data_IF_528724210993
#
_entry.id   IF_528724210993
#
_cell.length_a   1.000
_cell.length_b   1.000
_cell.length_c   1.000
_cell.angle_alpha   90.00
_cell.angle_beta   90.00
_cell.angle_gamma   90.00
#
_symmetry.space_group_name_H-M   'P 1'
#
loop_
_entity.id
_entity.type
_entity.pdbx_description
1 polymer ?
#
# COMPACT_ATOMS: atom_id res chain seq x y z
N UNK A 1 26.85 60.19 -25.41
CA UNK A 1 26.34 59.17 -25.64
C UNK A 1 26.26 58.35 -24.74
N UNK A 2 25.32 57.86 -23.45
CA UNK A 2 25.34 57.51 -22.27
C UNK A 2 24.55 55.53 -22.96
N UNK A 3 25.44 54.77 -23.13
CA UNK A 3 25.24 53.39 -23.28
C UNK A 3 24.30 53.39 -21.51
N UNK A 4 23.18 52.55 -21.64
CA UNK A 4 22.38 52.01 -20.60
C UNK A 4 23.05 50.38 -20.83
N UNK A 5 23.20 49.52 -19.81
CA UNK A 5 23.49 47.82 -19.63
C UNK A 5 22.34 47.56 -18.89
N UNK A 6 21.38 46.66 -20.06
CA UNK A 6 20.66 46.30 -19.07
C UNK A 6 21.33 45.04 -18.29
N UNK A 7 21.11 45.22 -17.18
CA UNK A 7 21.68 43.52 -16.55
C UNK A 7 20.09 42.61 -16.55
N UNK A 8 20.11 41.51 -17.16
CA UNK A 8 18.89 40.57 -17.36
C UNK A 8 18.92 39.78 -16.29
N UNK A 9 18.61 40.13 -14.82
CA UNK A 9 18.43 38.69 -14.09
C UNK A 9 17.75 37.93 -14.03
N UNK A 10 18.44 36.82 -14.56
CA UNK A 10 17.62 35.35 -14.67
C UNK A 10 17.17 34.70 -13.66
N UNK A 11 16.08 35.07 -12.88
CA UNK A 11 15.13 34.43 -11.96
C UNK A 11 15.19 33.05 -12.43
N UNK A 12 16.61 32.31 -12.29
CA UNK A 12 16.00 30.24 -11.94
C UNK A 12 14.95 30.19 -10.96
N UNK A 13 13.46 29.99 -11.85
CA UNK A 13 12.75 29.22 -11.08
C UNK A 13 13.35 27.55 -10.84
N UNK A 14 13.67 27.58 -9.65
CA UNK A 14 13.98 25.57 -9.37
C UNK A 14 12.78 25.26 -8.99
N UNK A 15 12.16 24.62 -9.70
CA UNK A 15 10.83 23.69 -9.69
C UNK A 15 11.74 22.80 -9.06
N UNK A 16 11.30 22.28 -7.06
CA UNK A 16 11.56 21.49 -6.73
C UNK A 16 10.72 20.22 -6.95
N UNK A 17 11.26 19.82 -7.50
CA UNK A 17 10.42 18.29 -7.89
C UNK A 17 10.15 17.74 -6.27
N UNK A 18 8.69 17.70 -6.02
CA UNK A 18 8.13 17.13 -4.77
C UNK A 18 8.49 15.63 -5.15
N UNK A 19 9.36 15.21 -4.26
CA UNK A 19 9.98 13.95 -4.17
C UNK A 19 8.82 13.44 -3.23
N UNK A 20 8.02 12.28 -4.53
CA UNK A 20 7.08 11.57 -3.66
C UNK A 20 8.03 10.45 -2.67
N UNK A 21 7.55 10.48 -1.52
CA UNK A 21 8.50 9.84 -0.33
C UNK A 21 7.36 8.85 -0.14
N UNK A 22 6.05 8.36 -0.48
CA UNK A 22 5.30 7.44 -0.26
C UNK A 22 5.52 6.64 -1.01
N UNK A 23 5.17 5.06 -1.02
CA UNK A 23 5.72 4.46 -1.59
C UNK A 23 4.17 3.88 -2.78
N UNK A 24 4.69 4.29 -3.88
CA UNK A 24 3.29 3.45 -5.04
C UNK A 24 2.59 2.12 -4.46
N UNK A 25 1.28 2.50 -4.51
CA UNK A 25 0.81 1.30 -4.05
C UNK A 25 0.46 0.76 -5.68
N UNK A 26 0.15 -1.18 -5.40
CA UNK A 26 0.48 -2.16 -6.15
C UNK A 26 -1.19 -3.14 -5.90
N UNK A 27 -1.30 -3.94 -6.75
CA UNK A 27 -1.91 -4.91 -6.64
C UNK A 27 -1.93 -6.13 -5.51
N UNK A 28 -2.61 -6.74 -4.60
CA UNK A 28 -1.89 -8.02 -3.66
C UNK A 28 -1.88 -9.13 -4.62
N UNK A 29 -2.31 -9.32 -5.81
CA UNK A 29 -1.93 -10.36 -6.78
C UNK A 29 -2.50 -11.61 -6.52
N UNK A 30 -2.63 -12.51 -7.22
CA UNK A 30 -3.68 -13.83 -6.80
C UNK A 30 -2.97 -15.18 -6.18
N UNK A 31 -1.58 -14.83 -6.04
CA UNK A 31 -0.84 -15.56 -4.27
C UNK A 31 -1.06 -14.95 -3.39
N UNK A 32 -1.84 -14.30 -3.20
CA UNK A 32 -1.90 -13.68 -1.10
C UNK A 32 -2.39 -14.98 -0.98
N UNK A 33 -1.88 -15.70 0.22
CA UNK A 33 -2.23 -16.13 1.17
C UNK A 33 -2.34 -15.34 2.87
N UNK A 34 -3.41 -15.78 3.30
CA UNK A 34 -3.23 -15.69 4.72
C UNK A 34 -2.70 -16.37 5.79
N UNK A 35 -1.99 -15.53 6.71
CA UNK A 35 -1.45 -16.36 8.00
C UNK A 35 -0.39 -16.29 7.82
N UNK A 36 0.62 -15.91 7.23
CA UNK A 36 1.97 -16.39 6.82
C UNK A 36 2.76 -16.07 8.11
N UNK A 37 3.45 -16.99 8.52
CA UNK A 37 4.42 -17.30 9.77
C UNK A 37 5.21 -16.17 9.99
N UNK A 38 5.35 -15.52 10.97
CA UNK A 38 6.83 -14.82 11.68
C UNK A 38 7.72 -15.14 11.07
N UNK A 39 8.56 -13.99 10.41
CA UNK A 39 10.29 -14.29 10.29
C UNK A 39 10.97 -14.22 11.33
N UNK A 40 11.68 -15.65 11.84
CA UNK A 40 12.57 -15.29 13.03
C UNK A 40 14.09 -15.58 12.46
N UNK A 41 15.15 -14.94 12.89
CA UNK A 41 16.68 -14.75 12.58
C UNK A 41 16.51 -14.13 11.03
N UNK A 42 15.66 -13.01 10.26
CA UNK A 42 15.50 -12.25 9.62
C UNK A 42 15.77 -13.12 8.23
N UNK A 43 15.33 -14.14 8.42
CA UNK A 43 15.31 -15.55 7.15
C UNK A 43 13.87 -15.60 6.76
N UNK A 44 13.78 -15.17 5.39
CA UNK A 44 12.22 -15.79 4.79
C UNK A 44 12.94 -17.39 4.71
N UNK A 45 11.84 -18.31 5.06
CA UNK A 45 11.68 -19.62 4.90
C UNK A 45 11.28 -20.15 3.39
N UNK A 46 12.04 -20.93 2.88
CA UNK A 46 13.04 -22.13 3.50
C UNK A 46 14.36 -21.42 3.60
N UNK A 47 14.28 -20.23 3.54
CA UNK A 47 16.40 -19.69 3.35
C UNK A 47 16.78 -19.51 2.10
N UNK A 48 17.98 -19.41 1.97
CA UNK A 48 18.47 -19.38 0.55
C UNK A 48 18.60 -20.92 -0.06
N UNK A 49 18.09 -21.14 -1.21
CA UNK A 49 18.00 -22.65 -2.02
C UNK A 49 19.12 -23.13 -2.98
N UNK A 50 19.59 -21.36 -3.68
CA UNK A 50 20.36 -21.06 -4.39
C UNK A 50 21.35 -20.09 -4.21
N UNK A 51 22.52 -20.70 -3.66
CA UNK A 51 23.47 -19.50 -3.41
C UNK A 51 24.06 -18.25 -4.24
N UNK A 52 24.03 -18.48 -5.45
CA UNK A 52 24.53 -17.80 -6.73
C UNK A 52 23.19 -16.85 -6.76
N UNK A 53 21.62 -16.63 -6.16
CA UNK A 53 20.70 -15.93 -6.16
C UNK A 53 20.44 -15.61 -4.74
N UNK A 54 21.44 -15.88 -3.81
CA UNK A 54 21.29 -15.41 -2.31
C UNK A 54 20.59 -13.47 -2.72
N UNK A 55 19.84 -13.25 -1.68
CA UNK A 55 19.52 -11.36 -1.78
C UNK A 55 19.42 -11.15 0.20
N UNK A 56 20.17 -10.25 0.06
CA UNK A 56 19.99 -9.49 1.10
C UNK A 56 19.12 -7.88 0.75
N UNK A 57 18.37 -8.19 1.88
CA UNK A 57 17.45 -6.57 1.58
C UNK A 57 17.22 -5.67 2.76
N UNK A 58 17.78 -4.80 2.71
CA UNK A 58 17.66 -3.75 3.81
C UNK A 58 16.26 -3.08 3.66
N UNK A 59 15.32 -2.82 4.06
CA UNK A 59 14.85 -2.48 4.70
C UNK A 59 14.12 -0.73 5.46
N UNK A 60 13.58 0.20 5.21
CA UNK A 60 13.88 1.54 5.81
C UNK A 60 12.56 1.91 5.38
N UNK A 61 12.18 2.60 6.98
CA UNK A 61 10.19 2.77 6.80
C UNK A 61 10.25 4.02 7.40
N UNK A 62 9.99 5.19 6.49
CA UNK A 62 9.49 6.58 6.54
C UNK A 62 7.93 6.33 7.34
N UNK A 63 7.71 6.99 7.75
CA UNK A 63 6.11 7.32 8.25
C UNK A 63 5.91 8.98 8.10
N UNK A 64 5.33 8.60 6.86
CA UNK A 64 4.28 10.66 6.75
C UNK A 64 6.14 11.39 6.42
N UNK A 65 7.24 10.80 5.70
CA UNK A 65 8.35 11.27 5.06
C UNK A 65 8.98 11.72 6.58
N UNK A 66 9.11 10.55 7.53
CA UNK A 66 9.68 10.92 8.53
C UNK A 66 9.36 11.80 9.36
N UNK A 67 8.25 12.91 9.09
CA UNK A 67 7.37 13.67 9.96
C UNK A 67 7.60 12.67 11.14
N UNK A 68 7.17 11.63 11.51
CA UNK A 68 6.41 10.84 12.52
C UNK A 68 7.18 10.03 12.72
N UNK A 69 7.24 9.52 13.61
CA UNK A 69 8.79 8.57 14.55
C UNK A 69 7.88 7.31 14.97
N UNK A 70 8.47 6.37 14.05
CA UNK A 70 8.07 4.91 14.54
C UNK A 70 8.26 4.35 15.64
N UNK A 71 9.27 4.80 16.36
CA UNK A 71 10.08 4.34 17.65
C UNK A 71 8.47 4.87 18.83
N UNK A 72 7.89 5.56 18.91
CA UNK A 72 6.74 6.35 19.46
C UNK A 72 5.39 6.24 19.20
N UNK A 73 5.39 4.79 18.19
CA UNK A 73 3.81 4.32 17.85
C UNK A 73 3.70 3.06 19.33
N UNK A 74 2.38 3.10 19.50
CA UNK A 74 2.00 2.31 20.18
C UNK A 74 2.23 0.39 19.66
N UNK A 75 2.64 0.84 18.34
CA UNK A 75 2.31 -1.16 17.72
C UNK A 75 3.41 -1.05 17.10
N UNK A 76 3.86 -2.40 17.32
CA UNK A 76 5.05 -3.03 16.07
C UNK A 76 4.19 -2.82 14.87
N UNK A 77 5.25 -2.44 13.91
CA UNK A 77 4.86 -2.27 12.00
C UNK A 77 5.20 -3.67 11.72
N UNK A 78 5.04 -4.34 10.70
CA UNK A 78 5.45 -5.31 10.36
C UNK A 78 5.25 -5.46 8.55
N UNK A 79 5.53 -6.23 7.96
CA UNK A 79 5.88 -6.24 6.57
C UNK A 79 5.07 -7.31 6.55
N UNK A 80 4.40 -8.31 5.65
CA UNK A 80 4.04 -9.03 5.14
C UNK A 80 4.88 -8.91 3.88
N UNK A 81 5.33 -10.42 3.41
CA UNK A 81 6.11 -10.45 2.49
C UNK A 81 5.87 -12.22 1.41
N UNK A 82 6.38 -11.84 0.45
CA UNK A 82 5.67 -13.10 -0.45
C UNK A 82 5.87 -12.94 -2.10
N UNK A 83 7.48 -14.15 -2.76
CA UNK A 83 7.72 -13.91 -3.42
C UNK A 83 7.54 -15.63 -4.18
N UNK A 84 8.05 -15.43 -5.64
CA UNK A 84 8.09 -17.30 -6.00
C UNK A 84 9.56 -17.55 -6.06
N UNK A 85 9.46 -18.64 -6.12
CA UNK A 85 11.36 -19.56 -5.67
C UNK A 85 12.02 -18.86 -6.81
N UNK A 86 13.19 -19.68 -7.11
CA UNK A 86 14.18 -19.36 -7.73
C UNK A 86 13.57 -19.90 -9.44
N UNK A 87 12.35 -20.44 -9.59
CA UNK A 87 11.74 -20.98 -10.98
C UNK A 87 10.91 -20.39 -11.27
N UNK A 88 10.65 -19.36 -10.57
CA UNK A 88 9.39 -18.31 -11.16
C UNK A 88 8.01 -19.28 -10.22
N UNK A 89 8.20 -19.86 -9.24
CA UNK A 89 6.98 -20.94 -8.81
C UNK A 89 6.63 -20.40 -7.24
N UNK A 90 5.26 -20.25 -6.87
CA UNK A 90 4.84 -19.70 -5.87
C UNK A 90 4.59 -21.35 -5.20
N UNK A 91 4.43 -20.92 -3.69
CA UNK A 91 4.01 -21.31 -2.45
C UNK A 91 2.91 -21.84 -2.55
N UNK A 92 2.20 -23.08 -2.48
CA UNK A 92 0.77 -23.47 -2.65
C UNK A 92 -0.41 -23.10 -3.48
N UNK A 93 0.53 -23.19 -4.69
CA UNK A 93 -0.38 -23.47 -5.83
C UNK A 93 -1.50 -24.70 -6.22
N UNK A 94 -0.94 -25.70 -5.78
CA UNK A 94 -1.32 -27.30 -5.48
C UNK A 94 -2.76 -27.21 -4.28
N UNK A 95 -2.86 -26.41 -3.35
CA UNK A 95 -3.75 -26.39 -2.37
C UNK A 95 -3.34 -26.44 -1.29
N UNK A 96 -1.94 -26.66 -1.19
CA UNK A 96 -1.54 -27.32 0.79
C UNK A 96 -1.57 -26.09 1.56
N UNK A 97 -2.45 -25.98 2.21
CA UNK A 97 -2.92 -24.95 3.72
C UNK A 97 -1.55 -24.66 4.25
N UNK A 98 -0.60 -25.33 4.19
CA UNK A 98 0.85 -25.36 5.25
C UNK A 98 2.05 -24.90 4.93
N UNK A 99 1.63 -25.01 3.04
CA UNK A 99 2.92 -24.42 2.42
C UNK A 99 3.15 -23.03 2.52
N UNK A 100 4.55 -22.28 3.43
CA UNK A 100 4.49 -21.37 3.07
C UNK A 100 5.55 -20.61 2.71
N UNK A 101 6.16 -21.62 2.28
CA UNK A 101 7.75 -21.33 1.56
C UNK A 101 7.68 -19.72 0.71
N UNK A 102 8.84 -18.95 0.85
CA UNK A 102 8.89 -17.72 0.58
C UNK A 102 7.58 -16.83 0.52
N UNK A 103 7.18 -17.27 2.52
CA UNK A 103 5.94 -16.11 2.58
C UNK A 103 6.26 -16.01 4.11
N UNK A 104 6.25 -14.41 4.34
CA UNK A 104 6.67 -14.70 5.74
C UNK A 104 5.84 -13.02 6.19
N UNK A 105 5.91 -12.76 7.48
CA UNK A 105 5.66 -11.36 8.07
C UNK A 105 7.13 -11.08 8.85
N UNK A 106 7.40 -9.88 8.63
CA UNK A 106 8.73 -9.24 9.51
C UNK A 106 7.96 -8.56 10.01
N UNK A 107 8.40 -8.63 11.61
CA UNK A 107 8.26 -7.58 12.34
C UNK A 107 9.03 -6.68 12.73
N UNK A 108 9.09 -5.26 12.46
CA UNK A 108 10.09 -4.02 11.91
C UNK A 108 10.33 -3.72 13.85
N UNK A 109 11.72 -3.75 14.22
CA UNK A 109 11.86 -3.04 15.68
C UNK A 109 12.66 -1.28 15.26
N UNK A 110 11.51 -0.69 15.16
CA UNK A 110 12.53 0.75 14.80
C UNK A 110 12.76 0.75 13.22
N UNK A 111 13.63 1.83 12.97
CA UNK A 111 13.09 2.54 11.35
C UNK A 111 14.06 1.49 10.28
N UNK A 112 14.48 0.43 10.99
CA UNK A 112 15.50 -0.14 9.82
C UNK A 112 15.51 -1.61 10.13
N UNK A 113 15.09 -2.59 8.88
CA UNK A 113 15.06 -4.14 8.96
C UNK A 113 15.88 -4.84 8.24
N UNK A 114 16.18 -5.92 8.35
CA UNK A 114 17.09 -6.67 7.18
C UNK A 114 16.35 -7.99 6.73
N UNK A 115 16.16 -8.33 5.36
CA UNK A 115 15.99 -9.81 5.35
C UNK A 115 16.52 -10.74 4.68
N UNK A 116 16.82 -11.55 4.89
CA UNK A 116 17.58 -12.95 4.07
C UNK A 116 16.59 -13.76 3.16
N UNK A 117 16.62 -13.53 2.15
CA UNK A 117 15.98 -14.54 1.02
C UNK A 117 17.03 -15.22 0.18
N UNK A 118 16.05 -15.51 -1.16
CA UNK A 118 16.26 -15.61 -1.98
C UNK A 118 16.15 -14.47 -3.72
N UNK A 119 17.37 -14.13 -3.93
CA UNK A 119 16.57 -13.63 -5.50
C UNK A 119 15.10 -14.43 -6.42
N UNK A 120 14.00 -14.16 -6.72
CA UNK A 120 12.83 -14.45 -6.96
C UNK A 120 12.99 -14.66 -8.52
N UNK A 121 12.60 -16.22 -9.18
CA UNK A 121 12.63 -16.21 -10.74
C UNK A 121 11.75 -15.07 -10.88
N UNK A 122 11.44 -15.43 -12.44
CA UNK A 122 11.03 -14.78 -13.14
C UNK A 122 9.61 -15.58 -13.29
N UNK A 123 8.62 -15.22 -13.06
CA UNK A 123 6.98 -15.41 -13.30
C UNK A 123 6.23 -15.05 -14.35
N UNK A 124 5.83 -16.29 -15.08
CA UNK A 124 5.25 -15.85 -16.58
C UNK A 124 5.15 -14.54 -17.18
N UNK A 125 6.01 -13.96 -17.73
CA UNK A 125 5.71 -12.57 -18.29
C UNK A 125 5.83 -11.32 -17.59
N UNK A 126 6.17 -11.75 -15.90
CA UNK A 126 6.72 -11.16 -15.43
C UNK A 126 8.04 -10.79 -14.84
N UNK A 127 8.21 -9.44 -14.54
CA UNK A 127 9.43 -8.94 -13.81
C UNK A 127 9.82 -9.99 -12.43
N UNK A 128 11.21 -10.30 -11.93
CA UNK A 128 10.87 -11.07 -10.77
C UNK A 128 10.52 -9.69 -9.61
N UNK A 129 9.92 -9.99 -9.04
CA UNK A 129 9.42 -8.90 -7.79
C UNK A 129 9.34 -9.77 -6.50
N UNK A 130 9.12 -8.69 -5.52
CA UNK A 130 8.38 -9.53 -4.10
C UNK A 130 7.38 -8.63 -3.84
N UNK A 131 6.24 -9.18 -3.70
CA UNK A 131 5.23 -8.44 -2.77
C UNK A 131 5.19 -7.87 -1.51
N UNK A 132 4.42 -6.82 -1.08
CA UNK A 132 4.90 -6.70 -0.06
C UNK A 132 3.72 -5.74 0.90
N UNK A 133 3.34 -6.32 2.24
CA UNK A 133 2.11 -5.82 2.58
C UNK A 133 2.38 -5.37 3.57
N UNK A 134 2.62 -3.65 4.11
CA UNK A 134 2.76 -3.59 5.16
C UNK A 134 1.84 -3.01 6.14
N UNK A 135 1.15 -3.19 7.23
CA UNK A 135 0.79 -2.68 8.23
C UNK A 135 1.00 -2.69 9.41
N UNK A 136 0.37 -1.43 9.83
CA UNK A 136 0.23 -0.91 11.18
C UNK A 136 -0.93 -1.36 12.22
N UNK A 137 -1.17 -2.08 12.92
CA UNK A 137 -2.30 -2.19 13.73
C UNK A 137 -2.23 -1.86 15.27
N UNK A 138 -3.01 -0.95 15.58
CA UNK A 138 -3.43 -1.05 17.21
C UNK A 138 -4.66 -0.66 17.48
N UNK A 139 -5.40 -0.75 18.41
CA UNK A 139 -6.12 -0.74 19.32
C UNK A 139 -7.56 0.44 18.20
N UNK A 140 -7.29 1.12 17.54
CA UNK A 140 -8.30 2.85 17.26
C UNK A 140 -7.71 2.40 15.44
N UNK A 141 -6.96 1.53 14.82
CA UNK A 141 -6.64 1.91 13.37
C UNK A 141 -5.96 0.72 12.59
N UNK A 142 -5.88 0.22 11.75
CA UNK A 142 -5.24 -0.43 10.97
C UNK A 142 -4.97 0.34 9.49
N UNK A 143 -3.62 0.57 9.46
CA UNK A 143 -3.20 1.01 7.97
C UNK A 143 -2.53 -0.11 7.00
N UNK A 144 -2.91 0.14 5.95
CA UNK A 144 -1.90 -1.05 5.03
C UNK A 144 -2.17 -0.13 3.97
N UNK A 145 -0.90 -0.82 3.27
CA UNK A 145 -0.46 -0.75 2.05
C UNK A 145 0.03 -1.85 1.20
N UNK A 146 -0.29 -1.94 0.14
CA UNK A 146 0.02 -3.49 -1.08
C UNK A 146 0.92 -2.50 -2.06
N UNK A 147 2.22 -3.54 -2.09
CA UNK A 147 2.91 -2.89 -3.20
C UNK A 147 3.71 -4.15 -3.74
N UNK A 148 4.61 -4.13 -4.97
CA UNK A 148 5.31 -5.25 -5.40
C UNK A 148 6.54 -4.11 -5.80
N UNK A 149 8.15 -4.97 -5.17
CA UNK A 149 9.08 -4.24 -5.22
C UNK A 149 9.79 -5.29 -6.50
N UNK A 150 10.28 -4.08 -7.69
CA UNK A 150 11.11 -5.34 -8.64
C UNK A 150 12.71 -4.97 -8.42
N UNK A 151 13.39 -5.59 -9.33
CA UNK A 151 14.70 -5.38 -9.42
C UNK A 151 15.57 -4.78 -10.46
N UNK A 152 15.83 -3.25 -10.37
CA UNK A 152 16.87 -2.41 -11.14
C UNK A 152 17.47 -3.21 -12.66
N UNK A 153 17.26 -2.75 -13.77
CA UNK A 153 17.90 -3.75 -14.85
C UNK A 153 17.26 -5.36 -15.16
N UNK A 154 16.13 -5.96 -14.65
CA UNK A 154 15.23 -6.51 -15.10
C UNK A 154 14.65 -6.40 -16.72
N UNK A 155 14.69 -7.16 -17.30
CA UNK A 155 15.10 -7.02 -18.70
C UNK A 155 12.72 -6.92 -19.20
N UNK A 156 12.26 -7.70 -18.36
CA UNK A 156 11.01 -7.22 -18.18
C UNK A 156 10.03 -6.16 -18.12
N UNK A 157 11.05 -5.76 -17.27
CA UNK A 157 10.25 -4.52 -17.00
C UNK A 157 9.79 -3.16 -17.84
N UNK A 158 10.43 -3.43 -18.67
CA UNK A 158 10.45 -2.72 -20.05
C UNK A 158 8.82 -2.66 -20.70
N UNK A 159 8.19 -3.94 -20.10
CA UNK A 159 7.20 -4.34 -21.59
C UNK A 159 5.97 -4.85 -19.73
N UNK A 160 6.15 -4.33 -18.68
CA UNK A 160 5.34 -4.61 -17.68
C UNK A 160 4.49 -3.12 -16.87
N UNK A 161 3.68 -3.01 -16.37
CA UNK A 161 3.17 -1.68 -15.71
C UNK A 161 4.46 -0.97 -14.80
N UNK A 162 4.77 -2.15 -14.17
CA UNK A 162 5.97 -1.69 -13.09
C UNK A 162 6.78 -0.57 -13.88
N UNK A 163 7.37 -0.30 -15.17
CA UNK A 163 8.07 0.89 -15.92
C UNK A 163 7.39 1.78 -15.54
N UNK A 164 6.58 2.36 -15.04
CA UNK A 164 5.48 3.87 -15.19
C UNK A 164 5.80 3.85 -13.32
N UNK A 165 6.69 3.54 -12.69
CA UNK A 165 6.67 3.24 -11.35
C UNK A 165 8.27 3.08 -10.49
N UNK A 166 9.46 4.00 -11.06
CA UNK A 166 10.37 3.37 -10.99
C UNK A 166 11.20 3.63 -9.53
N UNK A 167 9.97 4.16 -8.57
CA UNK A 167 9.99 4.17 -7.20
C UNK A 167 10.03 3.40 -6.30
N UNK A 168 9.83 1.99 -6.71
CA UNK A 168 9.19 0.53 -6.82
C UNK A 168 10.76 -0.59 -7.30
N UNK A 169 11.83 0.17 -7.75
CA UNK A 169 12.42 -0.32 -8.33
C UNK A 169 13.96 -0.43 -7.34
N UNK A 170 14.27 -1.58 -7.11
CA UNK A 170 15.77 -1.78 -6.13
C UNK A 170 16.94 -2.19 -6.97
N UNK A 171 18.16 -1.12 -7.30
CA UNK A 171 19.11 -1.62 -8.05
C UNK A 171 19.95 -2.69 -6.51
N UNK A 172 20.51 -3.29 -7.47
CA UNK A 172 21.36 -4.40 -6.67
C UNK A 172 22.62 -4.60 -6.79
N UNK A 173 23.39 -4.38 -5.66
CA UNK A 173 24.84 -4.63 -5.69
C UNK A 173 24.95 -5.94 -5.81
N UNK A 174 25.81 -6.60 -6.48
CA UNK A 174 26.59 -7.90 -6.33
C UNK A 174 27.42 -8.14 -5.38
N UNK A 175 27.72 -9.12 -4.65
CA UNK A 175 28.43 -9.06 -3.65
C UNK A 175 29.21 -10.31 -3.31
N UNK A 176 30.15 -10.99 -3.23
CA UNK A 176 30.62 -12.35 -3.02
C UNK A 176 29.97 -13.40 -2.71
N UNK A 177 28.84 -13.06 -1.92
CA UNK A 177 27.43 -13.91 -1.18
C UNK A 177 26.15 -13.96 -2.19
N UNK A 178 25.57 -13.23 -3.16
CA UNK A 178 24.52 -13.31 -3.53
C UNK A 178 24.54 -11.12 -4.20
N UNK A 179 23.34 -11.24 -3.90
CA UNK A 179 22.95 -10.03 -4.12
C UNK A 179 22.37 -8.82 -3.17
N UNK A 180 23.01 -7.41 -2.71
CA UNK A 180 22.44 -7.05 -2.16
C UNK A 180 21.30 -5.57 -2.21
N UNK A 181 20.33 -5.08 -1.46
CA UNK A 181 19.58 -4.24 -2.31
C UNK A 181 19.16 -3.39 -0.66
N UNK A 182 18.56 -2.15 -0.94
CA UNK A 182 17.97 -1.54 0.06
C UNK A 182 16.74 -0.48 -0.56
N UNK A 183 15.84 -0.61 -0.09
CA UNK A 183 14.79 -0.21 0.04
C UNK A 183 13.76 1.25 0.88
N UNK A 184 13.39 1.78 0.79
CA UNK A 184 12.83 3.20 1.19
C UNK A 184 11.84 2.92 1.21
N UNK A 185 10.72 2.26 2.56
CA UNK A 185 9.35 1.95 1.98
C UNK A 185 8.41 2.97 3.07
N UNK A 186 8.04 4.11 2.31
CA UNK A 186 7.17 5.12 2.59
C UNK A 186 5.71 4.66 2.88
N UNK A 187 5.46 5.17 4.33
CA UNK A 187 4.00 4.73 4.36
C UNK A 187 3.60 6.71 4.60
N UNK A 188 2.38 6.74 4.48
CA UNK A 188 1.51 7.71 4.89
C UNK A 188 0.53 7.31 5.98
N UNK A 189 0.94 8.48 7.06
CA UNK A 189 0.07 8.40 8.18
C UNK A 189 -1.51 8.97 7.91
N UNK A 190 -2.29 8.02 7.99
CA UNK A 190 -3.67 8.39 8.12
C UNK A 190 -4.53 8.12 9.67
N UNK A 191 -3.42 9.35 10.34
CA UNK A 191 -4.53 9.52 11.64
C UNK A 191 -5.71 9.29 11.08
N UNK A 192 -6.91 8.90 11.57
CA UNK A 192 -8.56 8.43 11.45
C UNK A 192 -8.57 9.73 10.38
N UNK A 193 -9.36 9.33 9.51
CA UNK A 193 -9.28 10.17 8.99
C UNK A 193 -9.74 11.59 9.32
N UNK A 194 -8.33 12.30 8.90
CA UNK A 194 -8.21 13.57 8.58
C UNK A 194 -9.23 13.69 6.96
N UNK A 195 -10.48 14.00 7.06
CA UNK A 195 -11.11 14.35 5.67
C UNK A 195 -10.74 15.35 5.10
N UNK A 196 -10.13 14.99 4.04
CA UNK A 196 -9.17 16.12 2.62
C UNK A 196 -10.60 16.88 2.82
N UNK A 197 -9.94 18.62 3.50
CA UNK A 197 -10.61 19.23 3.53
C UNK A 197 -12.04 19.77 2.50
N UNK A 198 -11.11 19.21 1.07
CA UNK A 198 -11.95 19.31 0.07
C UNK A 198 -13.27 18.13 0.13
N UNK A 199 -13.41 17.33 1.07
CA UNK A 199 -14.20 16.17 0.94
C UNK A 199 -15.11 16.31 1.98
N UNK A 200 -16.12 17.87 2.22
CA UNK A 200 -17.03 17.99 3.34
C UNK A 200 -18.13 17.03 3.35
N UNK A 201 -18.48 15.93 3.14
CA UNK A 201 -19.32 15.03 3.00
C UNK A 201 -18.87 13.82 4.87
N UNK A 202 -20.34 13.66 5.45
CA UNK A 202 -19.98 13.19 6.48
C UNK A 202 -20.65 12.06 6.86
N UNK A 203 -20.72 10.79 7.17
CA UNK A 203 -21.70 9.73 7.11
C UNK A 203 -21.39 9.34 9.01
N UNK A 204 -22.46 9.29 9.56
CA UNK A 204 -22.49 9.40 11.05
C UNK A 204 -24.29 8.69 11.54
N UNK A 205 -23.96 7.75 12.48
CA UNK A 205 -22.84 7.23 12.97
C UNK A 205 -21.96 5.89 11.98
N UNK A 206 -20.98 5.74 11.88
CA UNK A 206 -20.26 4.81 11.06
C UNK A 206 -19.68 3.95 12.24
N UNK A 207 -20.07 2.45 12.63
CA UNK A 207 -21.00 1.85 12.63
C UNK A 207 -21.91 2.58 12.61
N UNK A 208 -23.54 1.99 11.82
CA UNK A 208 -24.51 2.84 12.37
C UNK A 208 -25.73 0.98 12.33
N UNK A 209 -26.57 1.11 13.13
CA UNK A 209 -27.59 0.24 13.70
C UNK A 209 -28.90 0.30 12.45
N UNK A 210 -29.89 1.42 12.68
CA UNK A 210 -30.80 1.55 12.38
C UNK A 210 -31.13 2.62 11.09
N UNK A 211 -30.24 3.66 11.24
CA UNK A 211 -29.95 4.91 10.42
C UNK A 211 -28.62 5.30 10.49
N UNK A 212 -28.05 6.10 9.45
CA UNK A 212 -27.22 7.35 9.25
C UNK A 212 -27.41 8.31 9.16
N UNK A 213 -26.95 9.59 8.56
CA UNK A 213 -26.76 10.37 8.25
C UNK A 213 -25.98 10.86 7.53
N UNK A 214 -26.26 11.18 6.27
CA UNK A 214 -25.42 12.00 5.48
C UNK A 214 -25.38 13.87 5.52
N UNK A 215 -23.96 14.35 5.77
CA UNK A 215 -24.10 15.78 6.01
C UNK A 215 -23.13 16.27 5.25
N UNK A 216 -23.06 17.56 5.23
CA UNK A 216 -22.07 18.53 4.31
C UNK A 216 -21.94 17.93 2.73
N UNK A 217 -22.92 17.85 2.09
CA UNK A 217 -23.25 17.58 1.03
C UNK A 217 -23.35 18.71 0.13
N UNK A 218 -22.32 19.41 -0.98
CA UNK A 218 -22.46 20.58 -1.60
C UNK A 218 -22.96 20.32 -2.91
N UNK A 219 -24.22 21.25 -2.97
CA UNK A 219 -25.11 21.10 -4.55
C UNK A 219 -26.31 19.92 -3.77
N UNK A 220 -26.47 19.58 -5.78
CA UNK A 220 -27.56 18.80 -5.44
C UNK A 220 -26.98 17.29 -5.94
N UNK A 221 -26.22 16.68 -5.05
CA UNK A 221 -25.53 15.19 -5.80
C UNK A 221 -26.10 13.90 -5.66
N UNK A 222 -26.18 13.05 -6.68
CA UNK A 222 -26.73 11.75 -6.22
C UNK A 222 -26.00 10.79 -5.33
N UNK A 223 -26.14 10.37 -4.27
CA UNK A 223 -26.09 9.76 -3.68
C UNK A 223 -26.72 7.90 -3.58
N UNK A 224 -25.80 7.00 -3.78
CA UNK A 224 -26.20 5.66 -4.34
C UNK A 224 -25.57 4.80 -2.87
N UNK A 225 -26.26 3.54 -2.22
CA UNK A 225 -25.68 2.62 -1.07
C UNK A 225 -25.82 1.26 -2.10
N UNK A 226 -24.87 0.46 -1.78
CA UNK A 226 -24.87 -0.53 -2.61
C UNK A 226 -23.95 -1.51 -1.47
N UNK A 227 -24.56 -2.94 -1.63
CA UNK A 227 -24.07 -3.94 -1.00
C UNK A 227 -22.60 -4.58 -1.98
N UNK A 228 -21.90 -5.49 -1.19
CA UNK A 228 -20.80 -6.21 -1.80
C UNK A 228 -21.16 -6.72 -3.33
N UNK A 229 -22.26 -7.00 -3.88
CA UNK A 229 -22.86 -7.31 -4.53
C UNK A 229 -23.02 -6.67 -6.02
N UNK A 230 -23.02 -5.32 -5.84
CA UNK A 230 -23.47 -4.12 -6.35
C UNK A 230 -25.09 -4.31 -6.42
N UNK A 231 -26.11 -4.51 -5.59
CA UNK A 231 -27.15 -4.55 -5.20
C UNK A 231 -27.43 -3.11 -4.67
N UNK A 232 -28.37 -1.95 -5.37
CA UNK A 232 -29.00 -0.84 -4.38
C UNK A 232 -29.89 -1.04 -3.61
N UNK A 233 -29.32 -0.45 -2.67
CA UNK A 233 -30.24 -0.31 -1.26
C UNK A 233 -31.14 1.26 -1.03
N UNK A 234 -30.48 2.16 -1.70
CA UNK A 234 -30.66 3.68 -1.60
C UNK A 234 -30.10 4.52 -3.09
N UNK A 235 -31.02 5.21 -3.25
CA UNK A 235 -30.38 5.52 -4.46
C UNK A 235 -31.34 7.54 -4.59
N UNK A 236 -30.39 8.55 -4.13
CA UNK A 236 -31.65 9.78 -4.52
C UNK A 236 -30.59 10.82 -4.38
N UNK A 237 -31.02 12.66 -5.07
CA UNK A 237 -30.05 13.23 -5.06
C UNK A 237 -30.34 13.69 -3.79
N UNK A 238 -29.51 14.33 -3.24
CA UNK A 238 -29.60 14.82 -1.64
C UNK A 238 -28.65 16.69 -1.69
N UNK A 239 -29.31 17.30 -1.14
CA UNK A 239 -29.04 18.51 -0.47
C UNK A 239 -28.89 18.06 1.01
N UNK A 240 -27.68 18.66 1.80
CA UNK A 240 -27.60 18.81 2.98
C UNK A 240 -28.35 18.36 3.72
N UNK A 241 -27.48 17.06 4.56
CA UNK A 241 -28.42 16.98 5.96
C UNK A 241 -29.58 15.93 5.88
N UNK A 242 -28.85 14.56 5.02
CA UNK A 242 -30.13 13.17 4.86
C UNK A 242 -30.18 12.46 5.75
N UNK A 243 -31.24 12.31 6.48
CA UNK A 243 -31.56 10.62 7.54
C UNK A 243 -31.46 9.58 6.40
N UNK A 244 -31.46 8.66 6.73
CA UNK A 244 -31.37 7.56 5.70
C UNK A 244 -31.92 6.29 6.89
N UNK A 245 -32.71 5.72 6.91
CA UNK A 245 -33.16 4.09 7.56
C UNK A 245 -32.58 3.18 6.91
N UNK A 246 -32.00 2.52 7.88
CA UNK A 246 -31.56 0.67 7.51
C UNK A 246 -32.03 -0.28 8.20
N UNK A 247 -33.11 0.24 8.99
CA UNK A 247 -33.54 -0.96 9.69
C UNK A 247 -34.04 -2.16 9.06
N UNK A 248 -34.22 -2.21 7.96
CA UNK A 248 -34.56 -3.23 6.71
C UNK A 248 -33.56 -3.60 5.82
N UNK A 249 -32.53 -3.32 6.34
CA UNK A 249 -31.28 -3.82 5.26
C UNK A 249 -30.49 -4.73 6.32
N UNK A 250 -30.38 -5.84 5.12
CA UNK A 250 -28.99 -7.06 6.11
C UNK A 250 -27.82 -6.59 6.46
N UNK A 251 -27.27 -6.76 8.41
CA UNK A 251 -26.28 -6.41 7.98
C UNK A 251 -24.86 -6.82 7.62
N UNK A 252 -24.13 -5.59 7.48
CA UNK A 252 -23.04 -6.04 6.74
C UNK A 252 -22.26 -5.03 6.12
N UNK A 253 -21.02 -4.49 5.11
CA UNK A 253 -20.76 -3.56 4.52
C UNK A 253 -21.50 -3.17 3.51
N UNK A 254 -21.41 -1.63 3.60
CA UNK A 254 -21.92 -0.88 2.27
C UNK A 254 -21.31 0.03 1.58
N UNK A 255 -20.97 0.19 0.08
CA UNK A 255 -20.30 1.51 -0.16
C UNK A 255 -21.17 2.30 -0.76
N UNK A 256 -21.47 3.36 0.10
CA UNK A 256 -21.82 4.76 -0.29
C UNK A 256 -20.89 5.76 -1.02
N UNK A 257 -21.99 5.73 -2.31
CA UNK A 257 -21.13 6.90 -2.91
C UNK A 257 -22.33 7.76 -3.60
N UNK A 258 -20.99 9.41 -3.41
CA UNK A 258 -21.71 10.65 -3.61
C UNK A 258 -21.07 11.58 -4.95
N UNK A 259 -21.68 11.39 -5.74
CA UNK A 259 -20.94 12.10 -7.08
C UNK A 259 -20.31 10.76 -7.60
N UNK A 260 -18.78 11.55 -7.84
CA UNK A 260 -17.50 10.76 -7.73
C UNK A 260 -16.70 9.88 -6.64
N UNK A 261 -17.23 10.48 -5.03
CA UNK A 261 -16.34 9.86 -3.95
C UNK A 261 -17.30 8.51 -3.62
N UNK A 262 -16.73 8.03 -2.55
CA UNK A 262 -16.98 6.97 -2.18
C UNK A 262 -16.45 6.59 -0.48
N UNK A 263 -17.62 6.62 0.36
CA UNK A 263 -16.81 5.88 1.84
C UNK A 263 -17.37 4.64 2.09
N UNK A 264 -16.91 3.63 3.05
CA UNK A 264 -17.93 2.74 3.44
C UNK A 264 -18.36 2.38 4.72
N UNK A 265 -19.97 2.25 4.83
CA UNK A 265 -20.86 2.45 5.82
C UNK A 265 -21.07 0.64 6.48
N UNK A 266 -20.84 0.77 7.71
CA UNK A 266 -20.97 -0.73 8.86
C UNK A 266 -22.08 -0.52 9.17
N UNK A 267 -22.99 -1.71 9.25
CA UNK A 267 -24.31 -1.65 9.59
C UNK A 267 -24.19 -2.96 10.62
N UNK A 268 -24.53 -2.81 12.01
CA UNK A 268 -24.17 -3.73 12.94
C UNK A 268 -25.43 -4.09 13.71
#
# INVERSE_FOLDING_TARGET
MKRWVIILCLLGLHASAQVNCITTPDQLGPYFKHGAPLITNDTLAPGVQDSSRALKLNFYVSYDCDTVDLDTLPSPYALELWHANAQGEYSNVDGNPNDFAYRGRLVLSGKTSTLYTELPGIYPWRPSHIHVKGFLTNAWFTDTIVTQLYFKGDSLIASDPAKDFPDRWIPLDTTANGYEGSFAFGLSYIVGMEERTDDQWVLKPNPARDEFIVSGVQGNEELVVMDALGRIFYKERLSDHTRISTAHWPRGTYWVRLGGRVRTLVLL
#
